data_IF_330514197449
#
_entry.id   IF_330514197449
#
_cell.length_a   1.000
_cell.length_b   1.000
_cell.length_c   1.000
_cell.angle_alpha   90.00
_cell.angle_beta   90.00
_cell.angle_gamma   90.00
#
_symmetry.space_group_name_H-M   'P 1'
#
loop_
_entity.id
_entity.type
_entity.pdbx_description
1 polymer ?
#
# COMPACT_ATOMS: atom_id res chain seq x y z
N UNK A 1 44.66 9.76 39.07
CA UNK A 1 43.82 10.28 38.13
C UNK A 1 43.95 8.51 37.34
N UNK A 2 42.55 8.17 37.41
CA UNK A 2 42.23 7.33 36.38
C UNK A 2 40.50 7.99 35.63
N UNK A 3 41.14 7.61 34.06
CA UNK A 3 39.99 7.81 33.41
C UNK A 3 39.58 7.20 33.19
N UNK A 4 37.95 6.82 33.87
CA UNK A 4 36.90 5.73 33.04
C UNK A 4 36.40 6.26 31.93
N UNK A 5 37.12 5.69 30.59
CA UNK A 5 36.35 6.55 29.52
C UNK A 5 35.08 5.44 28.86
N UNK A 6 34.04 5.73 29.71
CA UNK A 6 32.93 4.66 29.22
C UNK A 6 32.73 5.07 28.12
N UNK A 7 32.93 3.60 26.75
CA UNK A 7 31.73 3.76 25.59
C UNK A 7 30.61 3.65 25.96
N UNK A 8 29.44 4.75 26.13
CA UNK A 8 28.11 4.70 25.18
C UNK A 8 27.92 4.14 23.81
N UNK A 9 27.95 3.11 23.31
CA UNK A 9 27.97 2.68 21.65
C UNK A 9 26.27 2.83 22.05
N UNK A 10 26.19 4.06 20.94
CA UNK A 10 24.74 4.56 20.57
C UNK A 10 23.87 3.37 20.10
N UNK A 11 22.58 2.66 20.92
CA UNK A 11 21.54 2.53 20.25
C UNK A 11 20.61 2.89 19.74
N UNK A 12 20.86 3.79 18.55
CA UNK A 12 20.32 4.53 17.89
C UNK A 12 20.68 4.16 16.44
N UNK A 13 19.79 3.02 15.89
CA UNK A 13 19.76 2.33 14.43
C UNK A 13 18.45 1.94 13.73
N UNK A 14 17.44 1.59 14.55
CA UNK A 14 16.35 1.24 13.93
C UNK A 14 15.27 2.39 13.23
N UNK A 15 15.13 3.33 14.00
CA UNK A 15 13.95 4.64 13.65
C UNK A 15 14.14 5.18 12.60
N UNK A 16 15.22 5.16 12.14
CA UNK A 16 15.98 5.88 11.14
C UNK A 16 15.72 5.35 9.71
N UNK A 17 15.72 4.64 9.67
CA UNK A 17 15.54 3.53 8.35
C UNK A 17 14.01 3.63 8.03
N UNK A 18 13.08 3.31 9.29
CA UNK A 18 11.68 3.36 8.60
C UNK A 18 11.24 4.41 7.96
N UNK A 19 12.13 5.60 8.91
CA UNK A 19 11.17 7.08 8.54
C UNK A 19 11.82 7.37 7.09
N UNK A 20 13.07 6.90 6.93
CA UNK A 20 13.24 7.18 5.59
C UNK A 20 12.78 6.78 4.47
N UNK A 21 12.71 5.51 4.60
CA UNK A 21 11.88 4.47 3.53
C UNK A 21 10.03 5.12 3.37
N UNK A 22 9.82 5.25 4.35
CA UNK A 22 8.28 5.97 4.33
C UNK A 22 8.47 6.93 3.68
N UNK A 23 9.50 7.95 4.08
CA UNK A 23 9.41 9.22 3.46
C UNK A 23 9.46 9.00 1.66
N UNK A 24 10.32 8.14 1.34
CA UNK A 24 11.07 7.78 -0.11
C UNK A 24 9.31 7.32 -0.75
N UNK A 25 8.64 6.46 -0.08
CA UNK A 25 7.36 6.09 -0.82
C UNK A 25 6.56 7.01 -0.61
N UNK A 26 6.31 8.09 -0.13
CA UNK A 26 5.76 9.08 0.18
C UNK A 26 5.84 10.14 -1.20
N UNK A 27 6.96 10.47 -1.05
CA UNK A 27 7.35 11.03 -2.40
C UNK A 27 7.75 10.71 -3.82
N UNK A 28 7.48 9.11 -4.14
CA UNK A 28 7.31 8.14 -4.86
C UNK A 28 5.87 8.61 -5.07
N UNK A 29 5.02 8.51 -4.46
CA UNK A 29 3.23 8.09 -4.16
C UNK A 29 3.10 9.88 -5.13
N UNK A 30 3.62 10.65 -4.37
CA UNK A 30 3.07 11.90 -4.76
C UNK A 30 3.73 12.50 -6.29
N UNK A 31 4.87 12.10 -6.52
CA UNK A 31 5.41 11.92 -8.25
C UNK A 31 4.56 11.37 -8.87
N UNK A 32 3.51 10.53 -9.10
CA UNK A 32 2.59 9.95 -9.56
C UNK A 32 1.38 10.64 -10.15
N UNK A 33 1.42 10.61 -11.65
CA UNK A 33 0.03 11.08 -11.98
C UNK A 33 -0.23 11.10 -13.04
N UNK A 34 -1.35 11.19 -13.89
CA UNK A 34 -2.33 10.30 -14.98
C UNK A 34 -4.05 9.67 -14.34
N UNK A 35 -4.24 8.64 -15.42
CA UNK A 35 -5.03 8.28 -15.06
C UNK A 35 -4.89 6.79 -14.25
N UNK A 36 -5.75 6.67 -13.40
CA UNK A 36 -5.38 5.68 -12.59
C UNK A 36 -5.54 4.11 -13.43
N UNK A 37 -5.83 4.14 -14.21
CA UNK A 37 -5.79 2.78 -15.07
C UNK A 37 -4.23 2.63 -15.70
N UNK A 38 -3.40 3.92 -15.90
CA UNK A 38 -2.19 3.88 -15.94
C UNK A 38 -1.02 3.84 -15.19
N UNK A 39 -1.58 3.40 -14.13
CA UNK A 39 -0.68 3.54 -12.66
C UNK A 39 0.56 2.86 -12.08
N UNK A 40 0.25 1.87 -12.81
CA UNK A 40 1.03 0.19 -12.56
C UNK A 40 2.16 0.73 -14.02
N UNK A 41 1.99 1.13 -14.75
CA UNK A 41 2.96 1.86 -15.87
C UNK A 41 4.01 3.08 -15.67
N UNK A 42 3.34 4.02 -14.50
CA UNK A 42 4.18 4.98 -14.25
C UNK A 42 5.59 4.79 -13.53
N UNK A 43 6.61 5.41 -13.85
CA UNK A 43 7.92 4.95 -13.69
C UNK A 43 7.93 4.80 -12.07
N UNK A 44 7.62 6.02 -11.17
CA UNK A 44 7.46 5.96 -9.62
C UNK A 44 6.77 4.86 -9.24
N UNK A 45 5.80 4.54 -9.89
CA UNK A 45 5.53 3.09 -9.34
C UNK A 45 6.18 1.59 -9.38
N UNK A 46 6.27 1.71 -10.79
CA UNK A 46 7.32 0.89 -11.03
C UNK A 46 8.13 0.78 -9.93
N UNK A 47 9.08 1.19 -10.06
CA UNK A 47 9.96 1.79 -8.50
C UNK A 47 9.34 1.10 -7.23
N UNK A 48 8.63 1.17 -6.87
CA UNK A 48 8.05 0.88 -5.38
C UNK A 48 7.66 -0.56 -6.18
N UNK A 49 7.15 -1.09 -6.65
CA UNK A 49 6.76 -1.97 -7.33
C UNK A 49 7.89 -3.07 -7.31
N UNK A 50 9.06 -2.86 -7.84
CA UNK A 50 10.64 -3.19 -7.82
C UNK A 50 10.86 -3.79 -6.49
N UNK A 51 10.28 -3.11 -5.45
CA UNK A 51 10.91 -3.74 -4.09
C UNK A 51 10.22 -4.99 -3.85
N UNK A 52 8.70 -5.81 -4.66
CA UNK A 52 8.16 -6.40 -4.24
C UNK A 52 7.90 -6.61 -2.89
N UNK A 53 7.06 -7.62 -2.36
CA UNK A 53 6.91 -8.29 -1.15
C UNK A 53 7.42 -7.25 0.50
N UNK A 54 8.34 -6.20 0.27
CA UNK A 54 8.93 -6.04 1.15
C UNK A 54 8.63 -4.09 1.02
N UNK A 55 8.39 -4.23 -0.13
CA UNK A 55 7.73 -2.92 0.14
C UNK A 55 5.84 -2.36 0.98
N UNK A 56 4.92 -3.91 1.18
CA UNK A 56 3.61 -3.94 1.71
C UNK A 56 3.71 -3.34 2.94
N UNK A 57 4.59 -3.98 3.84
CA UNK A 57 4.34 -2.78 5.38
C UNK A 57 4.38 -1.40 5.36
N UNK A 58 5.46 -0.76 3.95
CA UNK A 58 5.43 0.61 4.25
C UNK A 58 4.21 1.14 3.50
N UNK A 59 4.21 0.44 2.49
CA UNK A 59 2.46 0.82 2.00
C UNK A 59 1.81 0.86 2.85
N UNK A 60 1.17 -0.31 3.56
CA UNK A 60 0.30 -0.33 4.49
C UNK A 60 0.16 1.07 5.40
N UNK A 61 1.15 1.50 5.78
CA UNK A 61 1.03 2.84 6.20
C UNK A 61 0.46 4.02 6.11
N UNK A 62 0.02 3.71 4.41
CA UNK A 62 -0.02 4.65 3.91
C UNK A 62 -1.69 4.35 3.52
N UNK A 63 -2.30 3.67 3.60
CA UNK A 63 -3.54 3.42 3.46
C UNK A 63 -4.69 4.08 3.84
N UNK A 64 -3.81 5.02 4.85
CA UNK A 64 -5.19 5.79 5.54
C UNK A 64 -4.97 7.27 5.33
N UNK A 65 -3.85 7.54 4.37
CA UNK A 65 -3.61 8.68 3.75
C UNK A 65 -4.56 9.19 3.00
N UNK A 66 -5.59 10.30 3.55
CA UNK A 66 -7.09 11.07 2.54
C UNK A 66 -5.98 12.17 1.55
N UNK A 67 -5.00 12.48 1.78
CA UNK A 67 -4.34 13.90 0.62
C UNK A 67 -4.99 13.27 -0.80
N UNK A 68 -6.06 14.11 -1.92
CA UNK A 68 -5.98 14.13 -2.82
C UNK A 68 -4.85 14.05 -3.82
N UNK A 69 -4.69 13.26 -4.72
CA UNK A 69 -4.08 13.61 -5.99
C UNK A 69 -4.63 14.22 -7.23
N UNK A 70 -3.27 14.18 -7.79
CA UNK A 70 -3.54 14.46 -9.43
C UNK A 70 -3.96 13.50 -9.93
N UNK A 71 -4.08 12.22 -9.59
CA UNK A 71 -4.72 10.75 -10.15
C UNK A 71 -6.19 10.74 -10.45
N UNK A 72 -7.03 10.80 -11.64
CA UNK A 72 -8.22 10.59 -11.95
C UNK A 72 -8.67 9.31 -12.07
N UNK A 73 -9.54 8.53 -11.58
CA UNK A 73 -10.14 7.34 -11.71
C UNK A 73 -11.49 7.50 -12.49
N UNK A 74 -11.25 7.39 -13.49
CA UNK A 74 -12.69 6.53 -14.67
C UNK A 74 -13.60 6.09 -14.01
N UNK A 75 -13.19 5.10 -13.13
CA UNK A 75 -14.47 4.02 -12.44
C UNK A 75 -15.29 5.12 -11.67
N UNK A 76 -14.47 5.72 -10.89
CA UNK A 76 -15.11 6.79 -9.69
C UNK A 76 -15.71 7.85 -9.97
N UNK A 77 -15.30 8.52 -11.35
CA UNK A 77 -15.16 9.83 -11.44
C UNK A 77 -14.33 11.07 -10.57
N UNK A 78 -13.89 10.77 -9.90
CA UNK A 78 -13.05 11.62 -9.08
C UNK A 78 -11.75 11.43 -8.80
N UNK A 79 -10.88 12.17 -8.38
CA UNK A 79 -9.91 12.18 -7.96
C UNK A 79 -9.36 11.00 -6.92
N UNK A 80 -8.34 10.47 -7.06
CA UNK A 80 -8.09 9.33 -5.87
C UNK A 80 -6.90 9.94 -4.96
N UNK A 81 -7.13 9.54 -3.92
CA UNK A 81 -6.45 9.35 -2.36
C UNK A 81 -5.04 8.77 -2.62
N UNK A 82 -3.72 9.48 -2.04
CA UNK A 82 -2.42 8.88 -1.94
C UNK A 82 -2.77 7.33 -1.26
N UNK A 83 -3.58 7.19 -0.09
CA UNK A 83 -3.94 5.60 0.45
C UNK A 83 -4.49 5.07 -0.63
N UNK A 84 -5.15 5.73 -1.56
CA UNK A 84 -5.92 4.75 -2.79
C UNK A 84 -5.07 4.10 -3.53
N UNK A 85 -4.10 4.81 -3.88
CA UNK A 85 -2.81 4.57 -4.71
C UNK A 85 -2.16 3.61 -3.84
N UNK A 86 -1.77 3.57 -3.14
CA UNK A 86 -0.55 2.61 -2.47
C UNK A 86 -1.66 1.25 -2.04
N UNK A 87 -3.25 1.22 -2.34
CA UNK A 87 -3.80 0.14 -1.81
C UNK A 87 -4.05 -0.46 -3.35
N UNK A 88 -3.37 0.26 -4.71
CA UNK A 88 -3.78 -0.28 -6.00
C UNK A 88 -2.30 -0.81 -5.93
N UNK A 89 -1.02 -0.77 -5.50
CA UNK A 89 0.28 -0.69 -5.98
C UNK A 89 0.61 -2.20 -4.81
N UNK A 90 -0.35 -1.88 -3.60
CA UNK A 90 -0.22 -3.25 -3.05
C UNK A 90 -1.03 -4.45 -3.47
N UNK A 91 -1.53 -4.19 -4.09
CA UNK A 91 -2.47 -5.28 -5.06
C UNK A 91 -1.94 -5.67 -6.24
N UNK A 92 -1.61 -5.05 -6.73
CA UNK A 92 -0.58 -5.21 -7.77
C UNK A 92 0.79 -5.98 -7.34
N UNK A 93 1.41 -5.69 -6.27
CA UNK A 93 2.71 -6.43 -6.13
C UNK A 93 2.04 -8.01 -5.07
N UNK A 94 1.19 -7.84 -4.55
CA UNK A 94 0.17 -9.16 -3.79
C UNK A 94 -0.72 -8.98 -4.00
N UNK A 95 -1.84 -9.83 -4.22
CA UNK A 95 -3.08 -9.75 -4.37
C UNK A 95 -4.31 -10.21 -3.01
N UNK A 96 -4.48 -8.99 -2.59
CA UNK A 96 -5.01 -9.27 -1.23
C UNK A 96 -6.23 -9.73 -1.31
N UNK A 97 -6.73 -10.61 0.04
CA UNK A 97 -8.01 -11.60 0.06
C UNK A 97 -8.92 -10.44 0.67
N UNK A 98 -9.45 -9.71 -0.58
CA UNK A 98 -10.44 -8.67 -0.24
C UNK A 98 -11.61 -9.57 0.94
N UNK A 99 -12.19 -10.30 0.55
CA UNK A 99 -12.92 -11.44 1.09
C UNK A 99 -12.96 -11.58 2.82
N UNK A 100 -11.56 -11.74 3.21
CA UNK A 100 -10.83 -11.90 4.41
C UNK A 100 -10.86 -10.92 5.09
N UNK A 101 -10.37 -9.65 4.84
CA UNK A 101 -10.26 -8.58 5.23
C UNK A 101 -11.76 -7.40 5.36
N UNK A 102 -12.33 -7.47 4.56
CA UNK A 102 -13.51 -6.73 4.23
C UNK A 102 -15.06 -7.49 4.68
N UNK A 103 -14.88 -8.79 4.01
CA UNK A 103 -15.93 -9.03 3.62
C UNK A 103 -16.63 -9.18 2.57
N UNK A 104 -15.79 -8.66 1.53
CA UNK A 104 -16.58 -8.26 0.44
C UNK A 104 -16.04 -9.10 -0.93
N UNK A 105 -16.96 -10.00 -1.76
CA UNK A 105 -16.55 -10.85 -2.98
C UNK A 105 -16.87 -9.72 -3.96
N UNK A 106 -15.55 -9.67 -4.78
CA UNK A 106 -16.10 -8.77 -6.31
C UNK A 106 -17.48 -9.75 -6.69
N UNK A 107 -18.71 -9.60 -6.95
CA UNK A 107 -19.15 -10.39 -7.74
C UNK A 107 -19.86 -9.80 -8.87
N UNK A 108 -19.18 -8.60 -9.29
CA UNK A 108 -19.61 -7.36 -10.37
C UNK A 108 -18.10 -6.84 -11.25
N UNK A 109 -17.62 -8.25 -11.83
CA UNK A 109 -16.96 -8.32 -13.00
C UNK A 109 -16.96 -7.06 -13.81
N UNK A 110 -18.00 -6.19 -14.25
CA UNK A 110 -17.93 -4.92 -14.96
C UNK A 110 -18.00 -3.52 -14.03
N UNK A 111 -17.90 -3.94 -12.47
CA UNK A 111 -18.18 -2.21 -12.01
C UNK A 111 -16.75 -1.31 -12.48
N UNK A 112 -15.92 -1.78 -13.41
CA UNK A 112 -15.17 -0.93 -14.12
C UNK A 112 -14.64 -1.67 -15.06
N UNK A 113 -14.90 -1.87 -16.10
CA UNK A 113 -14.29 -1.78 -17.35
C UNK A 113 -13.41 -1.53 -17.94
N UNK A 114 -12.45 -2.15 -18.55
CA UNK A 114 -10.96 -1.94 -19.16
C UNK A 114 -10.46 -1.44 -18.12
N UNK A 115 -10.21 -1.33 -17.09
CA UNK A 115 -9.43 -0.54 -15.94
C UNK A 115 -8.11 -1.76 -15.20
N UNK A 116 -6.91 -1.99 -15.11
CA UNK A 116 -6.35 -2.90 -15.33
C UNK A 116 -6.41 -3.31 -13.14
N UNK A 117 -6.45 -1.96 -12.90
CA UNK A 117 -6.83 -2.09 -11.44
C UNK A 117 -7.81 -2.68 -11.11
N UNK A 118 -8.36 -4.26 -10.82
CA UNK A 118 -9.45 -4.46 -10.00
C UNK A 118 -9.81 -4.33 -8.86
N UNK A 119 -8.75 -3.86 -8.42
CA UNK A 119 -9.00 -3.08 -6.56
C UNK A 119 -9.57 -2.06 -6.49
N UNK A 120 -10.08 -0.95 -7.44
CA UNK A 120 -10.80 -0.19 -7.53
C UNK A 120 -12.43 -0.13 -7.05
N UNK A 121 -13.04 -1.27 -7.49
CA UNK A 121 -14.21 -1.43 -6.69
C UNK A 121 -14.10 -1.51 -5.71
N UNK A 122 -13.43 -2.21 -4.54
CA UNK A 122 -12.90 -1.86 -3.17
C UNK A 122 -12.83 -0.66 -2.65
N UNK A 123 -11.99 0.30 -3.30
CA UNK A 123 -11.76 1.49 -2.72
C UNK A 123 -13.05 2.50 -2.13
N UNK A 124 -14.19 2.33 -3.24
CA UNK A 124 -15.12 3.08 -2.73
C UNK A 124 -15.95 2.40 -1.80
N UNK A 125 -16.08 1.24 -1.63
CA UNK A 125 -16.91 0.57 -0.44
C UNK A 125 -16.36 1.10 0.60
N UNK A 126 -14.54 1.07 0.58
CA UNK A 126 -13.76 0.79 2.12
C UNK A 126 -14.09 2.48 2.29
N UNK A 127 -14.26 3.63 1.62
CA UNK A 127 -14.38 4.90 1.62
C UNK A 127 -15.81 5.19 2.33
N UNK A 128 -16.66 5.23 1.38
CA UNK A 128 -17.92 5.10 2.23
C UNK A 128 -18.44 4.67 3.52
N UNK A 129 -17.18 3.79 3.92
CA UNK A 129 -17.69 2.86 5.66
C UNK A 129 -16.35 3.32 6.26
N UNK A 130 -15.76 4.03 6.02
CA UNK A 130 -14.45 5.13 6.67
C UNK A 130 -13.70 3.86 7.43
N UNK A 131 -13.41 2.63 6.07
CA UNK A 131 -12.62 1.33 6.98
C UNK A 131 -11.51 1.42 6.29
N UNK A 132 -10.14 2.31 5.97
CA UNK A 132 -9.75 2.88 5.72
C UNK A 132 -8.67 2.28 6.75
N UNK A 133 -8.62 3.44 7.82
CA UNK A 133 -7.83 2.67 9.03
C UNK A 133 -8.16 0.91 9.74
N UNK A 134 -8.73 0.71 9.78
CA UNK A 134 -9.14 -0.61 9.88
C UNK A 134 -8.31 -1.85 9.29
N UNK A 135 -8.82 -1.42 7.71
CA UNK A 135 -8.03 -2.16 6.52
C UNK A 135 -6.42 -2.08 6.56
N UNK A 136 -5.97 -0.57 6.95
CA UNK A 136 -4.67 -1.15 7.08
C UNK A 136 -3.94 -1.92 8.04
N UNK A 137 -4.98 -1.96 9.21
CA UNK A 137 -4.18 -2.66 10.30
C UNK A 137 -4.48 -4.04 10.39
N UNK A 138 -5.83 -4.11 9.72
CA UNK A 138 -6.26 -6.06 9.01
C UNK A 138 -5.27 -6.39 8.09
N UNK A 139 -5.03 -5.52 7.32
CA UNK A 139 -3.71 -5.88 6.32
C UNK A 139 -2.64 -6.16 6.87
N UNK A 140 -2.34 -5.28 7.77
CA UNK A 140 -0.77 -5.55 8.58
C UNK A 140 -0.46 -6.63 9.43
N UNK A 141 -2.49 -7.14 9.71
CA UNK A 141 -1.98 -7.90 10.85
C UNK A 141 -1.85 -9.62 9.58
N UNK A 142 -2.78 -9.80 8.43
CA UNK A 142 -2.23 -10.53 7.56
C UNK A 142 -0.89 -10.55 6.74
N UNK A 143 -0.31 -9.43 6.73
CA UNK A 143 1.05 -9.32 6.15
C UNK A 143 1.54 -10.38 6.96
N UNK A 144 1.53 -10.68 8.06
CA UNK A 144 2.59 -11.51 9.02
C UNK A 144 1.65 -12.74 9.17
N UNK A 145 0.55 -13.28 8.84
CA UNK A 145 -0.18 -14.50 9.08
C UNK A 145 0.91 -15.73 8.81
N UNK A 146 0.29 -17.06 9.10
CA UNK A 146 0.88 -18.03 8.71
C UNK A 146 -0.14 -18.51 7.23
N UNK A 147 -1.16 -18.52 7.27
CA UNK A 147 -2.06 -18.38 5.88
C UNK A 147 -1.58 -17.77 4.97
N UNK A 148 -1.18 -16.42 5.14
CA UNK A 148 -0.18 -15.75 3.85
C UNK A 148 1.06 -16.21 3.70
N UNK A 149 1.59 -16.06 4.74
CA UNK A 149 2.82 -17.08 4.51
C UNK A 149 3.43 -18.44 3.63
N UNK A 150 1.79 -19.23 3.78
CA UNK A 150 1.84 -20.47 3.46
C UNK A 150 1.35 -20.40 1.50
N UNK A 151 0.34 -19.16 1.54
CA UNK A 151 -0.14 -18.78 0.32
C UNK A 151 1.03 -18.41 -0.94
N UNK A 152 1.82 -17.39 -0.26
CA UNK A 152 3.13 -16.84 -0.98
C UNK A 152 3.76 -18.25 -1.17
N UNK A 153 4.41 -19.01 -0.38
CA UNK A 153 5.59 -19.90 -1.43
C UNK A 153 5.13 -20.97 -1.68
N UNK A 154 3.76 -21.21 -2.09
CA UNK A 154 2.79 -22.09 -3.17
C UNK A 154 2.41 -21.37 -4.47
N UNK A 155 2.99 -20.19 -4.99
CA UNK A 155 2.67 -19.70 -5.66
C UNK A 155 4.58 -19.10 -6.38
N UNK A 156 5.06 -18.89 -5.76
CA UNK A 156 6.79 -18.65 -5.89
C UNK A 156 7.96 -19.47 -5.54
#
# INVERSE_FOLDING_TARGET
MKYITLFTTLLVINSSSFSQTHNRFDSLLSGISGNSAEIINHQNAKTIMSYGVEALPTLATIFADGTITTIYSNCHNRLLKKGEIAIILADHIESIPYFSLIGLQNCMLESCPDNPNFVEYYLDFMARRGMHKTFARDYAFWLRSAERKERYRSRN
#
